data_IF_907301953687
#
_entry.id   IF_907301953687
#
_cell.length_a   1.000
_cell.length_b   1.000
_cell.length_c   1.000
_cell.angle_alpha   90.00
_cell.angle_beta   90.00
_cell.angle_gamma   90.00
#
_symmetry.space_group_name_H-M   'P 1'
#
loop_
_entity.id
_entity.type
_entity.pdbx_description
1 polymer ?
#
# COMPACT_ATOMS: atom_id res chain seq x y z
N UNK A 1 35.78 -9.50 14.26
CA UNK A 1 35.40 -8.55 14.64
C UNK A 1 34.06 -8.10 13.09
N UNK A 2 33.10 -7.98 13.73
CA UNK A 2 31.96 -7.99 12.87
C UNK A 2 32.33 -6.42 11.98
N UNK A 3 31.52 -6.00 11.06
CA UNK A 3 31.95 -4.83 9.96
C UNK A 3 31.36 -3.80 10.81
N UNK A 4 32.51 -2.49 10.69
CA UNK A 4 31.79 -1.28 10.93
C UNK A 4 30.43 -1.53 10.87
N UNK A 5 29.90 -1.56 9.39
CA UNK A 5 28.72 -1.27 9.45
C UNK A 5 27.72 -2.05 10.30
N UNK A 6 27.74 -3.32 10.28
CA UNK A 6 27.21 -4.41 10.84
C UNK A 6 27.37 -3.87 12.47
N UNK A 7 28.25 -3.43 13.27
CA UNK A 7 28.25 -2.87 14.64
C UNK A 7 27.31 -1.92 14.70
N UNK A 8 27.60 -0.86 13.66
CA UNK A 8 25.69 0.46 13.70
C UNK A 8 25.20 0.04 13.53
N UNK A 9 24.50 -1.08 12.14
CA UNK A 9 23.24 -1.52 12.13
C UNK A 9 22.67 -2.24 13.90
N UNK A 10 23.36 -2.45 13.97
CA UNK A 10 23.30 -3.29 15.37
C UNK A 10 22.76 -3.07 16.53
N UNK A 11 23.42 -1.78 16.90
CA UNK A 11 23.38 -0.98 17.90
C UNK A 11 22.47 0.14 18.02
N UNK A 12 22.12 0.71 16.37
CA UNK A 12 20.94 1.20 16.82
C UNK A 12 19.62 0.83 16.38
N UNK A 13 19.76 -0.31 15.76
CA UNK A 13 18.43 -1.46 16.03
C UNK A 13 17.92 -2.36 17.29
N UNK A 14 19.25 -1.69 18.29
CA UNK A 14 19.32 -2.69 19.64
C UNK A 14 18.34 -1.70 20.49
N UNK A 15 18.27 -0.22 20.34
CA UNK A 15 17.59 0.42 20.65
C UNK A 15 16.10 0.39 20.60
N UNK A 16 15.06 0.24 21.23
CA UNK A 16 13.76 -0.03 21.07
C UNK A 16 12.80 1.68 21.05
N UNK A 17 13.48 2.21 21.20
CA UNK A 17 13.05 4.01 20.53
C UNK A 17 13.77 4.16 19.05
N UNK A 18 14.57 3.66 18.83
CA UNK A 18 14.73 3.74 17.32
C UNK A 18 14.53 2.86 16.55
N UNK A 19 13.86 1.36 16.95
CA UNK A 19 13.73 0.48 16.11
C UNK A 19 12.19 0.48 16.22
N UNK A 20 11.33 0.89 16.96
CA UNK A 20 9.80 0.64 17.14
C UNK A 20 9.66 1.91 15.76
N UNK A 21 9.53 2.94 15.96
CA UNK A 21 8.96 4.37 14.94
C UNK A 21 9.81 3.24 13.45
N UNK A 22 10.80 3.49 13.02
CA UNK A 22 11.47 2.67 11.83
C UNK A 22 10.41 1.74 11.50
N UNK A 23 10.43 0.60 12.58
CA UNK A 23 9.54 -0.87 12.05
C UNK A 23 7.64 0.37 11.58
N UNK A 24 7.61 0.79 12.54
CA UNK A 24 6.35 1.32 12.29
C UNK A 24 5.74 2.58 11.28
N UNK A 25 6.57 3.48 10.83
CA UNK A 25 7.14 3.83 9.49
C UNK A 25 6.75 3.38 8.68
N UNK A 26 8.16 2.48 8.52
CA UNK A 26 8.12 1.47 6.88
C UNK A 26 7.18 1.12 5.95
N UNK A 27 6.37 1.09 6.84
CA UNK A 27 5.09 0.04 6.33
C UNK A 27 4.46 1.23 5.95
N UNK A 28 4.09 2.35 6.33
CA UNK A 28 3.57 3.49 6.18
C UNK A 28 3.90 4.54 5.02
N UNK A 29 5.20 4.62 4.69
CA UNK A 29 5.48 4.92 3.94
C UNK A 29 5.59 4.17 2.51
N UNK A 30 6.03 2.85 2.92
CA UNK A 30 6.29 1.92 1.74
C UNK A 30 4.29 1.78 0.94
N UNK A 31 3.42 1.93 1.63
CA UNK A 31 2.17 1.98 1.32
C UNK A 31 2.09 3.26 0.36
N UNK A 32 2.19 4.45 0.99
CA UNK A 32 1.79 5.89 0.52
C UNK A 32 3.09 5.94 -0.79
N UNK A 33 4.05 5.64 -1.03
CA UNK A 33 5.07 6.19 -1.75
C UNK A 33 5.47 5.38 -2.91
N UNK A 34 4.53 3.79 -2.40
CA UNK A 34 5.25 2.97 -3.46
C UNK A 34 4.48 2.44 -4.00
N UNK A 35 3.16 1.21 -2.86
CA UNK A 35 2.02 0.46 -3.40
C UNK A 35 1.31 1.94 -3.95
N UNK A 36 0.76 3.04 -3.59
CA UNK A 36 0.25 3.89 -4.51
C UNK A 36 0.13 4.45 -5.25
N UNK A 37 1.80 4.33 -6.04
CA UNK A 37 1.90 4.59 -7.35
C UNK A 37 1.51 3.58 -8.27
N UNK A 38 1.47 2.06 -8.00
CA UNK A 38 0.53 0.86 -8.87
C UNK A 38 -0.87 1.26 -8.52
N UNK A 39 -1.15 1.87 -7.88
CA UNK A 39 -2.53 1.93 -7.65
C UNK A 39 -3.46 2.24 -9.01
N UNK A 40 -2.88 2.53 -9.91
CA UNK A 40 -3.53 3.11 -11.29
C UNK A 40 -3.12 1.99 -12.61
N UNK A 41 -2.01 1.35 -12.29
CA UNK A 41 -2.29 0.43 -13.22
C UNK A 41 -2.69 -0.58 -12.65
N UNK A 42 -3.06 -0.84 -11.33
CA UNK A 42 -4.09 -1.92 -10.73
C UNK A 42 -5.40 -1.87 -11.17
N UNK A 43 -5.31 -0.45 -10.94
CA UNK A 43 -6.73 -0.02 -11.75
C UNK A 43 -7.20 -0.48 -12.53
N UNK A 44 -6.06 -0.24 -13.56
CA UNK A 44 -6.55 -0.51 -15.70
C UNK A 44 -6.11 -2.23 -15.60
N UNK A 45 -5.70 -2.71 -15.18
CA UNK A 45 -5.35 -4.05 -15.15
C UNK A 45 -7.01 -4.90 -14.79
N UNK A 46 -7.31 -4.42 -14.04
CA UNK A 46 -8.68 -4.84 -13.32
C UNK A 46 -9.76 -4.13 -14.01
N UNK A 47 -9.79 -3.34 -14.84
CA UNK A 47 -11.18 -2.45 -15.68
C UNK A 47 -12.10 -3.50 -15.83
N UNK A 48 -13.44 -3.18 -15.63
CA UNK A 48 -14.71 -3.88 -16.03
C UNK A 48 -14.44 -5.35 -14.84
N UNK A 49 -14.01 -5.14 -13.60
CA UNK A 49 -14.09 -6.53 -13.02
C UNK A 49 -13.38 -5.65 -11.34
N UNK A 50 -13.28 -4.68 -11.28
CA UNK A 50 -13.07 -3.64 -9.94
C UNK A 50 -14.41 -3.51 -9.33
N UNK A 51 -14.61 -3.28 -8.72
CA UNK A 51 -15.61 -3.07 -7.65
C UNK A 51 -16.37 -1.63 -7.84
N UNK A 52 -15.81 -0.54 -8.24
CA UNK A 52 -16.34 0.35 -8.34
C UNK A 52 -17.24 0.10 -10.11
N UNK A 53 -16.37 -0.25 -11.40
CA UNK A 53 -17.24 -0.92 -12.41
C UNK A 53 -18.50 -1.76 -12.10
N UNK A 54 -18.66 -2.76 -10.78
CA UNK A 54 -19.22 -3.60 -10.60
C UNK A 54 -20.39 -2.60 -10.32
N UNK A 55 -20.13 -1.81 -9.17
CA UNK A 55 -21.33 -1.05 -8.75
C UNK A 55 -22.13 0.53 -9.48
N UNK A 56 -21.54 0.58 -10.43
CA UNK A 56 -21.30 1.66 -11.87
C UNK A 56 -22.25 0.76 -12.45
N UNK A 57 -22.17 -0.36 -13.00
CA UNK A 57 -22.97 -1.71 -13.87
C UNK A 57 -24.38 -1.51 -13.07
N UNK A 58 -24.43 -1.90 -11.90
CA UNK A 58 -25.72 -2.14 -10.94
C UNK A 58 -26.50 -1.08 -11.23
N UNK A 59 -25.71 0.27 -10.67
CA UNK A 59 -26.50 1.70 -10.92
C UNK A 59 -27.27 1.85 -11.95
N UNK A 60 -26.07 1.68 -13.42
CA UNK A 60 -27.46 1.61 -14.66
C UNK A 60 -28.36 0.84 -15.02
N UNK A 61 -28.16 -0.33 -14.31
CA UNK A 61 -29.54 -1.05 -14.58
C UNK A 61 -30.90 -1.23 -14.20
N UNK A 62 -30.18 -0.28 -12.78
CA UNK A 62 -31.70 -0.11 -11.77
C UNK A 62 -32.27 1.29 -12.22
N UNK A 63 -31.14 1.99 -12.92
CA UNK A 63 -31.82 3.06 -13.37
C UNK A 63 -32.40 3.21 -14.74
N UNK A 64 -32.17 1.85 -15.33
CA UNK A 64 -33.02 1.31 -16.52
C UNK A 64 -34.51 0.25 -16.36
N UNK A 65 -34.26 -0.26 -15.40
CA UNK A 65 -35.74 -1.15 -14.92
C UNK A 65 -36.54 0.14 -14.08
N UNK A 66 -35.95 1.57 -13.92
CA UNK A 66 -37.12 2.10 -13.59
C UNK A 66 -37.70 3.27 -14.52
N UNK A 67 -37.23 2.87 -15.91
CA UNK A 67 -38.02 3.81 -16.90
C UNK A 67 -38.77 2.64 -17.35
#
# INVERSE_FOLDING_TARGET
>A
MAPFWTNVLNYTYARGFIRIPIVLALPIAFNKFILYQYEDAFKRWNAGHNQADIWMRLQAKVAADAE
#
